data_IF_680791459102
#
_entry.id   IF_680791459102
#
_cell.length_a   1.000
_cell.length_b   1.000
_cell.length_c   1.000
_cell.angle_alpha   90.00
_cell.angle_beta   90.00
_cell.angle_gamma   90.00
#
_symmetry.space_group_name_H-M   'P 1'
#
loop_
_entity.id
_entity.type
_entity.pdbx_description
1 polymer ?
#
# COMPACT_ATOMS: atom_id res chain seq x y z
N UNK A 1 15.18 -30.84 9.22
CA UNK A 1 13.90 -31.15 8.56
C UNK A 1 12.96 -31.90 8.74
N UNK A 2 12.28 -32.59 8.54
CA UNK A 2 10.70 -33.20 8.60
C UNK A 2 9.69 -32.08 8.67
N UNK A 3 9.06 -31.62 8.42
CA UNK A 3 8.01 -31.67 7.29
C UNK A 3 6.60 -32.93 8.03
N UNK A 4 5.44 -32.19 8.62
CA UNK A 4 4.50 -32.46 8.40
C UNK A 4 3.40 -30.93 8.34
N UNK A 5 4.00 -30.25 7.30
CA UNK A 5 2.57 -29.26 6.54
C UNK A 5 1.99 -29.86 5.48
N UNK A 6 0.68 -30.97 5.94
CA UNK A 6 0.22 -31.63 4.90
C UNK A 6 -0.94 -31.00 5.07
N UNK A 7 -1.45 -30.45 4.12
CA UNK A 7 -2.69 -30.18 2.89
C UNK A 7 -3.58 -30.41 4.12
N UNK A 8 -4.54 -29.33 4.08
CA UNK A 8 -5.98 -29.43 4.69
C UNK A 8 -6.14 -28.91 2.66
N UNK A 9 -6.96 -30.15 2.41
CA UNK A 9 -7.11 -29.97 0.55
C UNK A 9 -8.19 -28.56 0.46
N UNK A 10 -8.35 -28.26 -0.58
CA UNK A 10 -9.38 -26.98 -0.61
C UNK A 10 -10.60 -27.54 -0.61
N UNK A 11 -11.14 -28.63 -0.82
CA UNK A 11 -12.14 -28.87 -0.64
C UNK A 11 -12.86 -28.96 1.33
N UNK A 12 -11.40 -28.47 2.50
CA UNK A 12 -11.59 -28.35 3.41
C UNK A 12 -12.22 -27.24 4.32
N UNK A 13 -11.77 -25.92 3.23
CA UNK A 13 -12.06 -24.75 3.64
C UNK A 13 -13.44 -24.69 3.34
N UNK A 14 -14.38 -24.72 2.27
CA UNK A 14 -15.83 -24.72 2.04
C UNK A 14 -16.64 -25.69 3.23
N UNK A 15 -16.31 -26.57 3.73
CA UNK A 15 -16.31 -27.16 4.92
C UNK A 15 -16.88 -26.60 6.10
N UNK A 16 -15.31 -25.88 6.26
CA UNK A 16 -15.79 -24.78 7.68
C UNK A 16 -16.48 -23.66 7.57
N UNK A 17 -16.63 -23.31 6.43
CA UNK A 17 -17.73 -22.17 5.92
C UNK A 17 -19.05 -22.69 5.85
N UNK A 18 -19.49 -23.52 5.43
CA UNK A 18 -20.82 -23.88 5.66
C UNK A 18 -21.00 -24.38 7.02
N UNK A 19 -19.90 -25.04 7.70
CA UNK A 19 -20.38 -25.45 9.23
C UNK A 19 -20.62 -23.82 9.83
N UNK A 20 -20.23 -22.82 9.86
CA UNK A 20 -20.11 -21.57 10.24
C UNK A 20 -21.67 -20.77 9.77
N UNK A 21 -21.76 -21.35 8.43
CA UNK A 21 -23.55 -20.70 8.00
C UNK A 21 -24.02 -21.57 8.76
N UNK A 22 -23.61 -22.65 9.04
CA UNK A 22 -24.84 -23.72 9.39
C UNK A 22 -25.01 -23.40 11.19
N UNK A 23 -24.23 -23.03 11.70
CA UNK A 23 -23.80 -22.84 12.90
C UNK A 23 -24.74 -21.38 13.28
N UNK A 24 -24.77 -20.35 12.74
CA UNK A 24 -25.50 -19.24 12.60
C UNK A 24 -27.39 -19.64 12.33
N UNK A 25 -27.71 -20.71 11.77
CA UNK A 25 -28.65 -21.19 11.24
C UNK A 25 -29.16 -21.73 12.42
N UNK A 26 -28.32 -22.42 13.04
CA UNK A 26 -28.84 -23.42 14.28
C UNK A 26 -29.32 -22.68 15.52
N UNK A 27 -28.81 -21.65 15.60
CA UNK A 27 -29.70 -21.08 17.26
C UNK A 27 -30.78 -20.32 16.74
N UNK A 28 -31.47 -20.50 15.53
CA UNK A 28 -32.59 -20.06 15.00
C UNK A 28 -33.36 -21.10 15.72
N UNK A 29 -33.03 -22.53 15.29
CA UNK A 29 -34.09 -23.71 14.96
C UNK A 29 -33.98 -24.73 16.57
N UNK A 30 -32.85 -24.52 17.68
CA UNK A 30 -32.41 -25.07 18.55
C UNK A 30 -34.27 -25.65 19.63
N UNK A 31 -34.73 -25.01 19.04
CA UNK A 31 -36.39 -25.02 20.05
C UNK A 31 -37.26 -25.96 19.86
N UNK A 32 -36.74 -26.66 18.58
CA UNK A 32 -37.93 -27.83 17.50
C UNK A 32 -37.19 -29.07 17.58
N UNK A 33 -35.20 -29.00 17.96
CA UNK A 33 -35.29 -30.64 17.56
C UNK A 33 -35.52 -31.72 18.46
N UNK A 34 -35.73 -32.83 17.88
CA UNK A 34 -35.40 -34.45 19.33
C UNK A 34 -34.33 -34.78 19.62
N UNK A 35 -34.55 -34.65 20.94
CA UNK A 35 -33.63 -34.74 22.13
C UNK A 35 -32.13 -35.91 21.67
N UNK A 36 -32.37 -37.17 20.58
CA UNK A 36 -31.15 -37.33 19.86
C UNK A 36 -30.28 -36.34 19.08
N UNK A 37 -30.98 -35.57 18.48
CA UNK A 37 -30.36 -34.67 17.60
C UNK A 37 -28.88 -33.58 18.14
N UNK A 38 -29.95 -33.37 19.01
CA UNK A 38 -29.05 -32.34 20.67
C UNK A 38 -27.79 -33.04 20.86
N UNK A 39 -27.71 -34.25 21.14
CA UNK A 39 -26.36 -34.82 21.65
C UNK A 39 -25.51 -34.75 20.17
N UNK A 40 -25.76 -35.34 19.25
CA UNK A 40 -25.44 -35.11 17.82
C UNK A 40 -24.88 -34.03 17.47
N UNK A 41 -25.24 -32.82 17.45
CA UNK A 41 -25.08 -31.87 17.31
C UNK A 41 -24.16 -30.77 18.38
N UNK A 42 -24.23 -31.06 19.57
CA UNK A 42 -23.30 -30.94 20.91
C UNK A 42 -21.45 -31.67 20.65
N UNK A 43 -21.70 -32.79 20.53
CA UNK A 43 -20.75 -33.34 20.06
C UNK A 43 -19.97 -33.05 19.03
N UNK A 44 -20.58 -32.56 17.41
CA UNK A 44 -20.40 -31.71 16.40
C UNK A 44 -20.09 -30.53 16.60
N UNK A 45 -20.20 -29.86 17.62
CA UNK A 45 -19.99 -28.13 18.20
C UNK A 45 -18.81 -28.32 18.59
N UNK A 46 -18.50 -29.42 19.74
CA UNK A 46 -17.34 -29.47 20.29
C UNK A 46 -15.76 -29.82 19.26
N UNK A 47 -15.97 -30.90 18.14
CA UNK A 47 -15.31 -31.01 17.25
C UNK A 47 -14.79 -29.64 16.75
N UNK A 48 -15.75 -28.44 16.06
CA UNK A 48 -15.44 -27.57 15.35
C UNK A 48 -14.73 -26.86 16.87
N UNK A 49 -15.39 -26.18 18.11
CA UNK A 49 -14.71 -25.58 18.74
C UNK A 49 -12.91 -25.74 18.94
N UNK A 50 -13.00 -27.17 19.09
CA UNK A 50 -11.58 -27.92 19.26
C UNK A 50 -10.60 -27.41 17.76
N UNK A 51 -10.92 -27.52 16.56
CA UNK A 51 -10.50 -26.95 15.55
C UNK A 51 -10.37 -25.61 15.26
N UNK A 52 -10.94 -25.03 15.85
CA UNK A 52 -10.83 -23.45 16.08
C UNK A 52 -9.38 -23.41 16.85
N UNK A 53 -9.47 -23.63 17.87
CA UNK A 53 -8.99 -23.39 18.92
C UNK A 53 -7.30 -24.27 18.07
N UNK A 54 -7.37 -25.27 18.10
CA UNK A 54 -6.29 -25.98 17.52
C UNK A 54 -5.45 -24.98 16.33
N UNK A 55 -6.39 -24.28 15.04
CA UNK A 55 -6.24 -23.08 13.88
C UNK A 55 -5.49 -21.90 14.96
N UNK A 56 -6.48 -21.28 16.47
CA UNK A 56 -5.69 -20.61 17.10
C UNK A 56 -3.96 -20.58 17.75
N UNK A 57 -4.01 -22.47 17.66
CA UNK A 57 -2.33 -22.38 18.29
C UNK A 57 -1.91 -22.50 17.16
N UNK A 58 -2.11 -23.25 16.15
CA UNK A 58 -0.94 -23.09 15.00
C UNK A 58 -1.12 -22.00 14.59
N UNK A 59 -1.39 -21.15 14.74
CA UNK A 59 -1.86 -19.59 14.24
C UNK A 59 -1.29 -18.30 15.08
N UNK A 60 -0.61 -18.89 16.57
CA UNK A 60 -0.51 -18.37 17.55
C UNK A 60 1.03 -17.13 17.72
N UNK A 61 1.58 -17.56 16.31
CA UNK A 61 2.41 -16.25 16.20
C UNK A 61 2.09 -15.62 14.43
N UNK A 62 1.41 -14.70 14.60
CA UNK A 62 1.59 -14.31 12.88
C UNK A 62 3.34 -14.34 12.72
N UNK A 63 3.59 -13.92 11.86
CA UNK A 63 5.06 -14.11 11.32
C UNK A 63 5.79 -12.75 12.34
N UNK A 64 6.61 -12.85 13.52
CA UNK A 64 6.63 -11.73 13.86
C UNK A 64 7.40 -10.68 12.82
N UNK A 65 6.54 -9.16 12.35
CA UNK A 65 6.76 -8.51 11.82
C UNK A 65 7.45 -7.89 12.39
N UNK A 66 8.94 -8.15 12.20
CA UNK A 66 9.92 -7.53 12.53
C UNK A 66 9.64 -6.16 12.66
N UNK A 67 9.40 -5.27 13.91
CA UNK A 67 8.72 -3.84 13.70
C UNK A 67 9.88 -2.83 13.45
N UNK A 68 10.16 -2.70 11.98
CA UNK A 68 10.88 -1.32 10.98
C UNK A 68 9.72 -0.25 12.12
N UNK A 69 10.98 0.29 12.57
CA UNK A 69 10.52 1.72 13.25
C UNK A 69 9.34 2.22 11.85
N UNK A 70 8.43 2.14 12.48
CA UNK A 70 7.18 2.90 11.61
C UNK A 70 7.93 4.75 11.48
N UNK A 71 7.76 4.96 10.47
CA UNK A 71 8.34 5.90 9.91
C UNK A 71 7.42 7.22 9.25
N UNK A 72 7.23 7.96 10.62
CA UNK A 72 5.70 8.66 10.13
C UNK A 72 5.87 9.72 8.74
N UNK A 73 4.70 10.10 7.96
CA UNK A 73 4.54 10.25 7.06
C UNK A 73 4.58 12.14 7.42
N UNK A 74 5.37 12.79 6.62
CA UNK A 74 5.59 14.18 7.36
C UNK A 74 6.97 14.54 8.35
N UNK A 75 7.78 13.18 8.87
CA UNK A 75 8.79 13.44 9.22
C UNK A 75 10.23 13.51 8.27
N UNK A 76 10.84 14.29 9.18
CA UNK A 76 11.93 14.47 8.68
C UNK A 76 12.84 12.91 8.78
N UNK A 77 13.32 12.67 6.88
CA UNK A 77 14.12 11.19 7.16
C UNK A 77 14.69 11.26 5.55
N UNK A 78 15.83 11.07 6.05
CA UNK A 78 17.20 10.76 4.91
C UNK A 78 17.36 12.17 4.22
N UNK A 79 17.52 13.17 4.90
CA UNK A 79 17.76 14.70 4.61
C UNK A 79 16.26 15.57 3.98
N UNK A 80 15.16 14.82 4.13
CA UNK A 80 14.10 15.23 3.58
C UNK A 80 12.89 14.90 4.37
N UNK A 81 11.31 15.11 3.65
CA UNK A 81 10.36 14.88 4.49
C UNK A 81 9.49 13.60 3.90
N UNK A 82 9.35 12.58 4.82
CA UNK A 82 8.85 11.37 4.28
C UNK A 82 7.65 11.44 3.81
N UNK A 83 7.46 10.86 2.41
CA UNK A 83 6.10 10.89 1.50
C UNK A 83 5.31 9.93 1.93
N UNK A 84 5.98 8.93 2.54
CA UNK A 84 5.56 7.09 2.31
C UNK A 84 5.98 6.25 1.27
N UNK A 85 5.20 5.39 1.39
CA UNK A 85 5.76 3.98 0.06
C UNK A 85 5.35 4.35 -1.38
N UNK A 86 6.47 4.28 -2.28
CA UNK A 86 6.35 4.55 -3.99
C UNK A 86 6.21 2.84 -4.32
N UNK A 87 5.23 2.59 -5.13
CA UNK A 87 4.82 1.16 -5.93
C UNK A 87 6.05 1.05 -6.87
N UNK A 88 6.52 -0.16 -6.70
CA UNK A 88 7.55 -0.39 -7.79
C UNK A 88 6.96 -0.73 -9.44
N UNK A 89 7.62 -0.41 -10.22
CA UNK A 89 6.67 -0.62 -11.67
C UNK A 89 7.25 -2.06 -12.30
N UNK A 90 6.70 -2.30 -12.85
CA UNK A 90 7.11 -4.09 -13.56
C UNK A 90 8.13 -4.87 -12.88
N UNK A 91 7.64 -5.13 -11.22
CA UNK A 91 8.18 -5.97 -10.46
C UNK A 91 9.81 -5.94 -9.64
N UNK A 92 9.62 -4.40 -10.02
CA UNK A 92 10.44 -3.66 -9.07
C UNK A 92 9.86 -3.59 -8.04
N UNK A 93 10.84 -3.86 -6.71
CA UNK A 93 11.06 -3.63 -5.54
C UNK A 93 9.85 -2.59 -5.31
N UNK A 94 9.16 -2.37 -4.03
CA UNK A 94 8.36 -0.88 -3.60
C UNK A 94 9.68 0.06 -2.71
N UNK A 95 9.48 1.23 -2.84
CA UNK A 95 10.37 2.16 -2.55
C UNK A 95 10.26 3.06 -1.27
N UNK A 96 11.12 3.46 -0.36
CA UNK A 96 10.52 4.93 0.71
C UNK A 96 10.49 5.66 0.02
N UNK A 97 10.26 6.61 0.06
CA UNK A 97 9.85 8.17 -1.02
C UNK A 97 9.80 9.39 -0.08
N UNK A 98 11.32 9.92 -0.40
CA UNK A 98 11.36 11.15 0.32
C UNK A 98 11.23 12.37 -0.27
N UNK A 99 10.82 13.52 -0.34
CA UNK A 99 10.97 14.77 -0.45
C UNK A 99 11.87 15.85 0.26
N UNK A 100 12.83 15.88 -1.06
CA UNK A 100 13.93 16.33 -1.22
C UNK A 100 13.93 18.05 -0.75
N UNK A 101 14.55 18.93 0.19
CA UNK A 101 14.34 20.23 0.49
C UNK A 101 14.68 21.32 -0.81
N UNK A 102 13.78 22.07 -1.30
CA UNK A 102 14.55 23.13 -2.09
C UNK A 102 13.45 23.10 -3.50
N UNK A 103 13.13 24.42 -4.15
CA UNK A 103 12.14 23.65 -5.43
C UNK A 103 13.24 24.89 -6.45
N UNK A 104 12.35 24.79 -7.56
CA UNK A 104 13.35 25.46 -8.89
C UNK A 104 11.35 26.29 -9.48
N UNK A 105 11.91 27.00 -9.85
CA UNK A 105 10.49 27.81 -10.04
C UNK A 105 10.95 28.60 -11.87
N UNK A 106 9.75 29.02 -12.64
CA UNK A 106 10.32 29.51 -13.64
C UNK A 106 11.16 28.32 -14.83
N UNK A 107 11.21 27.46 -14.56
CA UNK A 107 12.36 26.40 -15.45
C UNK A 107 11.30 25.51 -16.32
N UNK A 108 12.17 25.47 -17.85
CA UNK A 108 12.04 24.40 -18.61
C UNK A 108 11.68 23.00 -18.18
N UNK A 109 11.33 22.13 -18.70
CA UNK A 109 11.37 20.31 -18.29
C UNK A 109 12.50 20.15 -18.24
N UNK A 110 14.03 20.46 -18.79
CA UNK A 110 15.23 19.87 -19.11
C UNK A 110 16.20 20.45 -17.51
N UNK A 111 15.94 21.74 -17.39
CA UNK A 111 16.47 22.53 -16.77
C UNK A 111 15.72 21.52 -15.38
N UNK A 112 14.22 21.30 -15.39
CA UNK A 112 13.62 20.69 -14.13
C UNK A 112 14.46 19.28 -13.90
N UNK A 113 14.94 18.54 -14.62
CA UNK A 113 15.73 17.50 -13.95
C UNK A 113 16.91 17.81 -13.96
N UNK A 114 17.75 18.85 -14.30
CA UNK A 114 18.98 19.19 -14.01
C UNK A 114 18.92 19.87 -12.35
N UNK A 115 17.84 20.48 -11.95
CA UNK A 115 17.94 20.68 -10.81
C UNK A 115 17.54 19.53 -9.89
N UNK A 116 16.94 18.67 -10.40
CA UNK A 116 16.22 17.69 -9.23
C UNK A 116 17.89 16.63 -9.30
N UNK A 117 18.48 16.42 -10.54
CA UNK A 117 19.77 16.22 -10.32
C UNK A 117 20.95 16.81 -9.46
N UNK A 118 20.73 18.42 -9.22
CA UNK A 118 21.94 18.95 -8.00
C UNK A 118 21.49 18.99 -6.81
N UNK A 119 19.94 18.52 -6.80
CA UNK A 119 19.51 19.01 -5.56
C UNK A 119 19.84 17.19 -4.85
N UNK A 120 20.57 16.14 -5.85
CA UNK A 120 21.46 14.69 -4.85
C UNK A 120 19.72 14.22 -4.93
N UNK A 121 18.91 14.33 -5.82
CA UNK A 121 17.82 13.52 -5.86
C UNK A 121 17.44 13.41 -7.40
N UNK A 122 16.18 13.11 -7.67
CA UNK A 122 15.53 12.95 -8.83
C UNK A 122 13.79 13.20 -9.65
N UNK A 123 13.65 13.85 -10.54
CA UNK A 123 12.36 14.51 -10.70
C UNK A 123 10.92 13.78 -10.42
N UNK A 124 10.46 13.65 -9.68
CA UNK A 124 8.91 12.43 -9.09
C UNK A 124 8.15 12.26 -10.52
N UNK A 125 8.60 10.57 -10.61
CA UNK A 125 6.63 10.17 -11.59
C UNK A 125 5.27 11.13 -11.00
N UNK A 126 4.97 10.69 -11.98
CA UNK A 126 3.41 10.84 -11.77
C UNK A 126 2.61 9.99 -10.75
N UNK A 127 3.06 8.68 -10.58
CA UNK A 127 2.39 7.64 -9.62
C UNK A 127 2.91 8.75 -8.12
N UNK A 128 4.26 8.72 -7.92
CA UNK A 128 5.06 9.73 -7.09
C UNK A 128 4.01 11.30 -6.51
N UNK A 129 4.19 12.03 -7.49
CA UNK A 129 3.26 13.29 -7.88
C UNK A 129 2.22 12.95 -6.83
N UNK A 130 1.64 12.02 -7.53
CA UNK A 130 -0.04 12.01 -6.94
C UNK A 130 -0.09 11.70 -5.06
N UNK A 131 1.15 10.83 -4.89
CA UNK A 131 1.30 10.60 -3.70
C UNK A 131 1.69 11.25 -2.43
N UNK A 132 2.40 12.52 -3.50
CA UNK A 132 2.90 13.94 -2.71
C UNK A 132 2.08 14.82 -2.47
N UNK A 133 0.79 14.68 -3.51
CA UNK A 133 -0.01 15.41 -3.45
C UNK A 133 -0.97 15.14 -2.08
N UNK A 134 -0.92 13.94 -2.37
CA UNK A 134 -2.13 12.97 -0.74
C UNK A 134 -1.51 13.60 -0.02
N UNK A 135 -0.54 13.37 0.44
CA UNK A 135 0.58 13.34 1.83
C UNK A 135 0.98 14.28 2.31
N UNK A 136 2.03 15.11 1.36
CA UNK A 136 2.72 16.47 1.48
C UNK A 136 1.94 17.78 0.92
N UNK A 137 0.74 18.01 0.30
CA UNK A 137 0.13 19.02 -0.57
C UNK A 137 0.64 20.33 0.52
N UNK A 138 0.87 20.59 1.37
CA UNK A 138 0.72 21.95 2.12
C UNK A 138 2.76 22.06 2.37
N UNK A 139 3.42 21.43 1.64
CA UNK A 139 4.91 21.50 0.97
C UNK A 139 4.79 21.80 0.12
N UNK A 140 3.62 22.29 -0.98
CA UNK A 140 3.98 23.00 -2.57
C UNK A 140 2.98 23.84 -2.56
N UNK A 141 3.28 24.92 -3.19
CA UNK A 141 2.74 26.37 -3.73
C UNK A 141 1.26 25.47 -4.73
N UNK A 142 0.25 25.93 -4.37
CA UNK A 142 -0.37 25.68 -5.85
C UNK A 142 -0.98 25.83 -7.04
N UNK A 143 0.75 25.14 -7.57
CA UNK A 143 0.82 25.28 -8.98
C UNK A 143 1.12 24.17 -9.44
N UNK A 144 1.63 24.06 -10.35
CA UNK A 144 1.86 23.24 -11.44
C UNK A 144 3.16 22.49 -11.45
N UNK A 145 4.06 21.88 -11.23
CA UNK A 145 5.18 20.95 -11.12
C UNK A 145 5.30 19.80 -11.63
N UNK A 146 6.68 19.71 -12.70
CA UNK A 146 6.60 18.82 -13.80
C UNK A 146 7.03 17.30 -13.32
N UNK A 147 6.71 16.05 -13.89
CA UNK A 147 6.91 14.86 -13.92
C UNK A 147 8.24 14.67 -14.50
N UNK A 148 8.70 13.19 -14.20
CA UNK A 148 10.27 12.81 -15.04
C UNK A 148 9.57 12.28 -15.97
N UNK A 149 7.82 11.99 -16.46
CA UNK A 149 7.78 11.21 -17.14
C UNK A 149 7.33 12.03 -18.52
N UNK A 150 7.88 11.48 -19.58
CA UNK A 150 7.74 11.87 -21.21
C UNK A 150 6.28 11.25 -21.48
N UNK A 151 5.33 12.57 -21.86
CA UNK A 151 3.89 12.54 -22.51
C UNK A 151 3.89 12.46 -24.07
N UNK A 152 4.73 12.70 -24.86
CA UNK A 152 4.72 12.70 -26.13
C UNK A 152 6.13 13.35 -26.42
N UNK A 153 6.47 13.18 -27.80
CA UNK A 153 8.44 13.75 -28.24
C UNK A 153 8.28 14.95 -27.66
N UNK A 154 7.29 16.23 -27.57
CA UNK A 154 7.76 17.56 -27.30
C UNK A 154 6.83 17.71 -25.69
N UNK A 155 6.65 16.71 -25.31
CA UNK A 155 5.70 16.64 -24.04
C UNK A 155 5.81 16.09 -22.97
N UNK A 156 5.87 16.65 -21.82
CA UNK A 156 5.83 16.33 -20.63
C UNK A 156 4.64 15.96 -19.50
N UNK A 157 4.30 14.89 -18.91
CA UNK A 157 3.28 15.46 -17.86
C UNK A 157 3.86 16.15 -16.75
N UNK A 158 2.28 17.35 -15.97
CA UNK A 158 3.23 17.44 -14.80
C UNK A 158 1.43 17.44 -13.82
N UNK A 159 1.54 17.57 -12.26
CA UNK A 159 0.53 17.44 -11.65
C UNK A 159 0.17 19.16 -11.74
N UNK A 160 -0.67 20.03 -11.11
CA UNK A 160 -1.06 20.99 -10.74
C UNK A 160 -1.76 20.65 -9.18
N UNK A 161 -1.07 21.09 -8.33
CA UNK A 161 -1.10 20.84 -6.48
C UNK A 161 -2.26 21.57 -6.12
N UNK A 162 -3.31 22.50 -6.56
CA UNK A 162 -4.13 23.32 -6.07
C UNK A 162 -5.33 21.96 -6.39
N UNK A 163 -5.48 21.86 -7.37
CA UNK A 163 -6.68 20.73 -7.71
C UNK A 163 -6.61 19.23 -7.87
N UNK A 164 -5.16 19.11 -8.12
CA UNK A 164 -4.74 17.70 -7.64
C UNK A 164 -4.61 16.62 -9.06
N UNK A 165 -5.55 17.03 -10.41
CA UNK A 165 -5.32 16.36 -11.51
C UNK A 165 -3.71 16.64 -11.77
N UNK A 166 -3.52 15.78 -13.28
CA UNK A 166 -2.16 15.36 -14.04
C UNK A 166 -3.29 16.10 -15.72
N UNK A 167 -1.93 16.72 -16.26
CA UNK A 167 -1.94 16.88 -17.07
C UNK A 167 -0.59 16.88 -18.08
N UNK A 168 -0.59 17.06 -19.75
CA UNK A 168 0.73 16.91 -20.04
C UNK A 168 1.11 18.82 -20.59
N UNK A 169 2.13 18.83 -21.02
CA UNK A 169 2.41 20.50 -21.73
C UNK A 169 3.95 20.20 -22.61
N UNK A 170 4.32 21.03 -23.54
CA UNK A 170 5.00 21.08 -23.93
C UNK A 170 6.24 21.67 -23.04
N UNK A 171 7.57 20.65 -23.42
CA UNK A 171 8.51 20.40 -22.35
C UNK A 171 9.68 22.16 -22.21
N UNK A 172 8.75 22.65 -23.30
CA UNK A 172 9.94 24.56 -23.13
C UNK A 172 9.39 25.27 -22.58
N UNK A 173 8.13 24.97 -21.93
CA UNK A 173 7.79 26.26 -20.96
C UNK A 173 8.29 26.01 -19.67
N UNK A 174 7.57 27.29 -19.01
CA UNK A 174 8.37 27.13 -17.69
C UNK A 174 7.40 26.31 -16.75
N UNK A 175 7.52 26.08 -15.53
CA UNK A 175 7.19 25.04 -14.81
C UNK A 175 8.16 25.16 -13.86
N UNK A 176 7.16 24.56 -12.55
CA UNK A 176 7.99 24.19 -10.85
C UNK A 176 8.41 22.60 -10.86
N UNK A 177 9.78 22.15 -10.27
CA UNK A 177 10.10 21.20 -9.77
C UNK A 177 10.43 21.45 -8.48
N UNK A 178 10.30 20.07 -8.32
CA UNK A 178 10.52 19.47 -6.93
C UNK A 178 11.77 18.00 -6.83
N UNK A 179 12.89 17.82 -6.21
CA UNK A 179 13.84 16.69 -6.05
C UNK A 179 12.94 15.51 -5.04
N UNK A 180 12.64 14.43 -5.58
CA UNK A 180 12.68 13.23 -4.45
C UNK A 180 14.08 12.40 -4.49
N UNK A 181 14.14 11.56 -3.73
CA UNK A 181 14.52 10.43 -3.45
C UNK A 181 13.88 9.35 -3.05
N UNK A 182 14.95 7.73 -3.34
CA UNK A 182 13.77 6.73 -3.27
C UNK A 182 14.93 5.47 -2.60
N UNK A 183 14.09 5.16 -1.72
CA UNK A 183 15.46 4.38 -0.92
C UNK A 183 14.28 2.83 -0.88
N UNK A 184 14.91 1.91 -0.48
CA UNK A 184 14.79 0.51 -0.16
C UNK A 184 14.06 0.50 1.13
N UNK A 185 13.10 -0.61 1.23
CA UNK A 185 12.25 -1.07 2.39
C UNK A 185 12.81 -2.10 3.01
#
# INVERSE_FOLDING_TARGET
>A
MSAAILALPAEHANIIFDALIDSRCFNHEMGRMPGADLRYWEEKKKAIDAAYFALQLATGALPNVATTASITIGAAFAGGIYAGISRGVDGAPDEHLVLLPGEAVDIDWEAAGTFAASAGGVLPTRAEQALLYENLKHEFEPNWYWSSEQAGPSDAWFQYFYYGYQLSYYRSYEGRARAVRRLPI
#
